data_IF_763203057731
#
_entry.id   IF_763203057731
#
_cell.length_a   1.000
_cell.length_b   1.000
_cell.length_c   1.000
_cell.angle_alpha   90.00
_cell.angle_beta   90.00
_cell.angle_gamma   90.00
#
_symmetry.space_group_name_H-M   'P 1'
#
loop_
_entity.id
_entity.type
_entity.pdbx_description
1 polymer ?
#
# COMPACT_ATOMS: atom_id res chain seq x y z
N UNK A 1 -2.10 -20.30 -9.09
CA UNK A 1 -0.42 -19.96 -8.48
C UNK A 1 -0.65 -18.65 -8.37
N UNK A 2 -0.31 -17.94 -7.34
CA UNK A 2 0.62 -16.76 -7.17
C UNK A 2 1.22 -16.67 -8.09
N UNK A 3 1.66 -15.46 -9.60
CA UNK A 3 2.62 -15.04 -10.36
C UNK A 3 3.30 -14.12 -10.15
N UNK A 4 3.01 -13.33 -9.23
CA UNK A 4 3.72 -11.96 -8.62
C UNK A 4 3.00 -11.30 -7.00
N UNK A 5 3.81 -10.54 -6.37
CA UNK A 5 3.06 -9.96 -5.12
C UNK A 5 4.09 -8.67 -5.48
N UNK A 6 3.39 -7.42 -4.62
CA UNK A 6 3.99 -6.56 -4.02
C UNK A 6 4.05 -6.15 -2.78
N UNK A 7 4.26 -5.29 -2.59
CA UNK A 7 4.41 -3.95 -0.74
C UNK A 7 3.95 -2.86 -1.42
N UNK A 8 2.72 -2.20 -1.17
CA UNK A 8 2.49 -1.00 -0.46
C UNK A 8 2.78 -0.09 0.41
N UNK A 9 3.16 1.06 0.13
CA UNK A 9 3.53 1.52 1.29
C UNK A 9 2.28 2.40 1.78
N UNK A 10 1.94 3.13 0.58
CA UNK A 10 0.41 4.04 1.34
C UNK A 10 -0.76 3.18 1.84
N UNK A 11 -0.60 1.99 1.52
CA UNK A 11 -1.69 1.11 1.98
C UNK A 11 -2.90 1.27 0.96
N UNK A 12 -3.53 -0.10 0.73
CA UNK A 12 -4.79 0.10 -0.04
C UNK A 12 -6.05 0.20 0.43
N UNK A 13 -6.72 1.30 0.73
CA UNK A 13 -8.02 0.85 1.00
C UNK A 13 -9.19 0.38 0.75
N UNK A 14 -9.98 -0.91 0.97
CA UNK A 14 -11.09 -1.67 -0.09
C UNK A 14 -11.98 -2.17 1.15
N UNK A 15 -13.24 -2.26 0.28
CA UNK A 15 -14.37 -1.80 1.65
C UNK A 15 -14.60 -0.42 2.42
N UNK A 16 -15.37 -0.84 4.02
CA UNK A 16 -15.49 -0.21 5.03
C UNK A 16 -14.31 0.33 5.66
N UNK A 17 -12.84 0.58 4.94
CA UNK A 17 -11.98 1.17 5.86
C UNK A 17 -10.94 0.02 5.94
N UNK A 18 -10.43 -1.08 5.38
CA UNK A 18 -10.06 -2.22 5.32
C UNK A 18 -9.29 -1.57 4.83
N UNK A 19 -7.56 -1.79 5.32
CA UNK A 19 -6.19 -1.45 4.84
C UNK A 19 -5.48 -2.68 4.83
N UNK A 20 -4.98 -2.45 2.85
CA UNK A 20 -4.09 -3.49 2.53
C UNK A 20 -2.77 -3.56 1.97
N UNK A 21 -1.60 -4.05 2.70
CA UNK A 21 -0.01 -3.93 2.65
C UNK A 21 0.34 -4.35 1.36
N UNK A 22 -0.30 -5.53 0.87
CA UNK A 22 0.34 -6.79 0.18
C UNK A 22 -1.07 -6.82 -0.96
N UNK A 23 -0.37 -6.72 -2.89
CA UNK A 23 -0.85 -7.21 -3.42
C UNK A 23 -0.72 -8.25 -4.09
N UNK A 24 -1.07 -9.31 -4.41
CA UNK A 24 -0.70 -10.41 -5.25
C UNK A 24 -1.57 -10.96 -6.65
N UNK A 25 -1.07 -11.29 -7.78
CA UNK A 25 -1.71 -11.41 -8.98
C UNK A 25 -1.22 -12.70 -9.33
N UNK A 26 -2.44 -13.58 -9.88
CA UNK A 26 -2.05 -14.89 -10.73
C UNK A 26 -1.80 -15.01 -11.69
N UNK A 27 -1.55 -16.00 -12.16
CA UNK A 27 -1.98 -16.50 -13.53
C UNK A 27 -2.92 -16.31 -14.54
N UNK A 28 -3.79 -16.66 -13.46
CA UNK A 28 -5.67 -16.97 -14.21
C UNK A 28 -5.82 -15.14 -13.98
N UNK A 29 -5.71 -14.27 -14.00
CA UNK A 29 -6.13 -12.79 -13.66
C UNK A 29 -6.68 -12.95 -12.49
N UNK A 30 -6.68 -13.40 -11.64
CA UNK A 30 -6.49 -12.89 -10.38
C UNK A 30 -6.19 -11.76 -9.34
N UNK A 31 -6.64 -11.11 -8.65
CA UNK A 31 -5.54 -9.96 -7.84
C UNK A 31 -6.26 -10.33 -6.69
N UNK A 32 -5.44 -10.37 -5.39
CA UNK A 32 -5.50 -10.47 -4.18
C UNK A 32 -5.14 -9.50 -3.79
N UNK A 33 -5.78 -8.93 -2.20
CA UNK A 33 -5.29 -7.97 -1.22
C UNK A 33 -5.17 -8.75 -0.20
N UNK A 34 -3.87 -8.74 0.89
CA UNK A 34 -3.90 -9.61 1.80
C UNK A 34 -2.80 -8.43 2.66
N UNK A 35 -2.53 -8.61 3.90
CA UNK A 35 -1.65 -7.84 4.68
C UNK A 35 -0.65 -9.08 5.34
N UNK A 36 -0.44 -10.16 4.65
CA UNK A 36 0.58 -10.97 4.44
C UNK A 36 1.75 -10.62 4.09
N UNK A 37 3.10 -10.89 4.60
CA UNK A 37 4.03 -10.49 3.90
C UNK A 37 3.98 -11.19 1.83
N UNK A 38 5.01 -10.24 0.87
CA UNK A 38 4.16 -10.53 -0.36
C UNK A 38 5.52 -11.90 -0.26
N UNK A 39 5.01 -13.05 -0.25
CA UNK A 39 5.34 -14.54 -1.00
C UNK A 39 4.36 -15.22 -2.78
N UNK A 40 5.70 -15.34 -3.11
CA UNK A 40 4.86 -16.17 -4.19
C UNK A 40 4.58 -17.60 -3.95
N UNK A 41 5.01 -18.22 -2.65
CA UNK A 41 4.87 -19.64 -2.66
C UNK A 41 3.31 -19.84 -1.52
N UNK A 42 2.34 -18.68 -1.47
CA UNK A 42 1.39 -19.02 -1.42
C UNK A 42 0.55 -19.48 -2.22
N UNK A 43 -0.36 -20.75 -2.07
CA UNK A 43 -0.82 -21.80 -3.22
C UNK A 43 -2.21 -21.08 -3.10
N UNK A 44 -2.44 -20.06 -3.73
CA UNK A 44 -4.47 -19.46 -4.39
C UNK A 44 -4.67 -20.87 -5.32
N UNK A 45 -5.35 -21.73 -4.09
CA UNK A 45 -6.13 -22.87 -4.74
C UNK A 45 -7.99 -22.33 -5.01
N UNK A 46 -7.79 -21.02 -4.47
CA UNK A 46 -9.50 -21.12 -4.60
C UNK A 46 -9.98 -20.18 -5.50
N UNK A 47 -9.46 -19.65 -6.56
CA UNK A 47 -9.59 -19.35 -7.89
C UNK A 47 -8.81 -20.01 -9.21
N UNK A 48 -9.01 -21.44 -8.80
CA UNK A 48 -8.58 -22.50 -10.05
C UNK A 48 -9.75 -23.06 -11.18
N UNK A 49 -10.83 -22.81 -10.64
CA UNK A 49 -12.00 -22.54 -11.64
C UNK A 49 -12.95 -21.06 -11.83
N UNK A 50 -13.52 -21.20 -12.74
CA UNK A 50 -14.52 -19.92 -12.82
C UNK A 50 -15.43 -20.18 -11.67
N UNK A 51 -15.70 -19.65 -10.76
CA UNK A 51 -16.83 -19.86 -9.19
C UNK A 51 -16.59 -18.16 -9.41
N UNK A 52 -18.66 -17.68 -8.87
CA UNK A 52 -18.28 -16.45 -8.51
C UNK A 52 -17.73 -15.94 -7.13
N UNK A 53 -17.96 -14.74 -6.94
CA UNK A 53 -17.28 -14.26 -5.77
C UNK A 53 -18.51 -14.71 -4.60
N UNK A 54 -17.87 -15.11 -3.86
CA UNK A 54 -18.83 -15.46 -2.30
C UNK A 54 -18.60 -13.98 -1.40
N UNK A 55 -19.52 -13.45 -0.35
CA UNK A 55 -19.06 -12.96 0.60
C UNK A 55 -17.96 -13.47 1.78
N UNK A 56 -18.06 -15.18 1.37
CA UNK A 56 -17.50 -16.00 1.85
C UNK A 56 -16.04 -16.32 1.97
N UNK A 57 -15.65 -15.43 0.68
CA UNK A 57 -13.93 -15.42 0.24
C UNK A 57 -12.83 -15.00 0.68
N UNK A 58 -13.19 -14.20 2.01
CA UNK A 58 -12.62 -13.89 3.45
C UNK A 58 -11.57 -12.70 3.02
N UNK A 59 -11.07 -12.86 1.49
CA UNK A 59 -9.88 -11.22 1.43
C UNK A 59 -10.74 -11.12 0.47
N UNK A 60 -10.38 -9.84 0.12
CA UNK A 60 -10.67 -8.95 -0.91
C UNK A 60 -10.14 -8.85 -2.27
N UNK A 61 -10.74 -9.05 -3.46
CA UNK A 61 -10.30 -9.79 -4.85
C UNK A 61 -11.12 -9.04 -5.39
N UNK A 62 -10.43 -9.06 -6.83
CA UNK A 62 -10.48 -8.81 -8.20
C UNK A 62 -10.71 -9.85 -9.16
N UNK A 63 -11.33 -10.30 -10.05
CA UNK A 63 -11.16 -11.34 -11.11
C UNK A 63 -11.10 -10.46 -12.85
N UNK A 64 -10.11 -10.02 -13.08
CA UNK A 64 -10.25 -9.29 -14.56
C UNK A 64 -9.92 -10.31 -15.54
N UNK A 65 -9.92 -11.74 -15.39
CA UNK A 65 -10.41 -12.64 -16.52
C UNK A 65 -10.01 -13.56 -15.76
N UNK A 66 -10.80 -13.91 -14.60
CA UNK A 66 -10.18 -15.56 -14.18
C UNK A 66 -10.80 -16.66 -14.59
N UNK A 67 -9.74 -17.36 -15.42
CA UNK A 67 -10.32 -18.85 -16.10
C UNK A 67 -8.97 -19.58 -15.82
N UNK A 68 -9.36 -20.92 -16.02
CA UNK A 68 -7.89 -21.89 -16.01
C UNK A 68 -6.90 -21.25 -17.76
N UNK A 69 -5.50 -21.39 -16.95
CA UNK A 69 -4.60 -20.98 -18.10
C UNK A 69 -3.81 -22.58 -18.30
N UNK A 70 -3.24 -22.23 -18.99
CA UNK A 70 -1.54 -23.51 -19.62
C UNK A 70 -0.83 -22.70 -19.20
N UNK A 71 0.23 -22.32 -18.63
CA UNK A 71 1.62 -21.66 -18.78
C UNK A 71 2.83 -22.63 -18.92
N UNK A 72 2.75 -23.65 -19.82
CA UNK A 72 3.63 -24.61 -20.10
C UNK A 72 3.35 -24.61 -22.42
N UNK A 73 2.43 -23.66 -22.37
CA UNK A 73 2.16 -23.80 -23.75
C UNK A 73 2.28 -22.07 -24.33
N UNK A 74 2.92 -21.90 -25.26
CA UNK A 74 3.38 -20.72 -25.66
C UNK A 74 4.28 -20.35 -25.58
N UNK A 75 4.12 -18.52 -25.09
CA UNK A 75 5.42 -17.80 -24.63
C UNK A 75 4.70 -16.49 -24.04
N UNK A 76 3.74 -17.06 -22.39
CA UNK A 76 3.18 -16.12 -21.79
C UNK A 76 4.05 -15.58 -21.24
N UNK A 77 3.65 -14.15 -21.10
CA UNK A 77 4.39 -13.15 -20.28
C UNK A 77 3.45 -12.47 -18.91
N UNK A 78 3.73 -11.82 -17.66
CA UNK A 78 3.09 -11.13 -16.83
C UNK A 78 4.06 -10.59 -16.28
N UNK A 79 3.56 -8.99 -16.67
CA UNK A 79 4.60 -7.86 -16.05
C UNK A 79 3.50 -7.31 -15.52
N UNK A 80 4.78 -6.42 -14.50
CA UNK A 80 3.72 -5.59 -13.98
C UNK A 80 4.65 -4.32 -13.44
N UNK A 81 3.90 -3.08 -13.03
CA UNK A 81 4.76 -1.74 -12.83
C UNK A 81 4.03 -1.52 -11.70
N UNK A 82 4.34 -1.24 -10.75
CA UNK A 82 4.05 -0.62 -9.28
C UNK A 82 4.71 0.85 -9.57
N UNK A 83 3.94 2.14 -8.83
CA UNK A 83 4.42 3.35 -9.05
C UNK A 83 3.59 3.73 -7.19
N UNK A 84 4.68 4.17 -6.21
CA UNK A 84 3.99 4.82 -5.36
C UNK A 84 4.87 5.93 -4.60
N UNK A 85 3.79 6.87 -4.30
CA UNK A 85 4.41 8.10 -4.83
C UNK A 85 5.56 8.79 -2.96
N UNK A 86 5.03 7.50 -2.11
CA UNK A 86 5.58 7.53 -1.09
C UNK A 86 6.65 6.32 -1.08
N UNK A 87 7.15 5.49 -2.00
CA UNK A 87 8.24 4.73 -1.81
C UNK A 87 9.33 5.38 -2.54
N UNK A 88 10.17 5.77 -1.98
CA UNK A 88 11.63 6.74 -2.00
C UNK A 88 12.22 6.11 -3.18
N UNK A 89 12.58 4.47 -3.44
CA UNK A 89 13.34 3.78 -4.24
C UNK A 89 12.48 3.62 -5.71
N UNK A 90 11.89 4.00 -5.91
CA UNK A 90 10.22 4.31 -7.43
C UNK A 90 11.20 5.66 -7.55
N UNK A 91 11.81 5.27 -8.93
CA UNK A 91 12.75 6.45 -9.79
C UNK A 91 11.99 6.39 -11.11
N UNK A 92 10.56 6.37 -11.06
CA UNK A 92 9.73 6.04 -12.45
C UNK A 92 9.37 7.28 -12.52
N UNK A 93 9.36 8.16 -12.09
CA UNK A 93 9.38 9.87 -11.69
C UNK A 93 7.95 10.52 -12.43
N UNK A 94 6.68 9.57 -12.02
CA UNK A 94 5.33 10.29 -11.85
C UNK A 94 4.70 9.63 -13.15
N UNK A 95 5.24 8.94 -14.20
CA UNK A 95 4.59 8.62 -15.86
C UNK A 95 3.56 7.87 -15.59
N UNK A 96 3.45 7.08 -14.52
CA UNK A 96 1.90 6.02 -14.70
C UNK A 96 0.75 6.97 -13.77
N UNK A 97 0.99 7.26 -12.65
CA UNK A 97 0.15 8.33 -12.36
C UNK A 97 -0.20 9.74 -12.69
N UNK A 98 0.54 10.23 -13.82
CA UNK A 98 0.22 11.12 -14.33
C UNK A 98 -0.56 10.19 -15.71
N UNK A 99 -0.21 9.02 -16.16
CA UNK A 99 -1.21 8.43 -17.74
C UNK A 99 -2.44 7.88 -16.70
N UNK A 100 -2.98 7.64 -16.04
CA UNK A 100 -3.70 7.45 -15.38
C UNK A 100 -4.66 8.51 -14.93
N UNK A 101 -4.03 9.12 -14.10
CA UNK A 101 -4.79 10.48 -14.34
C UNK A 101 -5.56 11.06 -15.54
N UNK A 102 -4.59 10.93 -15.90
CA UNK A 102 -4.96 11.46 -17.98
C UNK A 102 -6.44 10.82 -18.25
N UNK A 103 -6.12 9.49 -17.99
CA UNK A 103 -7.22 8.71 -18.48
C UNK A 103 -8.15 8.21 -17.24
N UNK A 104 -8.32 8.65 -16.12
CA UNK A 104 -9.41 8.88 -15.21
C UNK A 104 -10.76 10.01 -16.08
N UNK A 105 -9.95 10.98 -15.85
CA UNK A 105 -10.28 12.33 -16.18
C UNK A 105 -10.80 12.53 -17.39
N UNK A 106 -10.93 11.40 -18.77
CA UNK A 106 -11.57 11.19 -19.83
C UNK A 106 -12.59 9.83 -18.99
N UNK A 107 -12.65 9.74 -18.35
CA UNK A 107 -13.59 8.27 -18.37
C UNK A 107 -14.97 8.70 -17.46
N UNK A 108 -16.29 8.18 -17.77
CA UNK A 108 -17.55 8.28 -17.44
C UNK A 108 -17.20 7.33 -16.23
N UNK A 109 -16.99 8.26 -14.77
CA UNK A 109 -16.98 7.09 -13.37
C UNK A 109 -16.50 8.25 -12.53
N UNK A 110 -17.58 7.67 -11.48
CA UNK A 110 -17.48 8.64 -10.01
C UNK A 110 -15.82 8.66 -9.46
N UNK A 111 -15.06 7.82 -9.99
CA UNK A 111 -13.56 7.80 -10.12
C UNK A 111 -12.71 8.77 -10.41
N UNK A 112 -13.76 9.46 -12.02
CA UNK A 112 -12.76 10.94 -12.65
C UNK A 112 -12.02 11.84 -11.78
N UNK A 113 -12.60 12.39 -10.56
CA UNK A 113 -11.76 12.77 -9.86
C UNK A 113 -10.67 12.72 -8.97
N UNK A 114 -10.72 11.55 -8.85
CA UNK A 114 -9.66 10.62 -7.68
C UNK A 114 -7.73 11.09 -8.60
N UNK A 115 -7.34 12.21 -7.46
CA UNK A 115 -6.14 11.83 -7.81
C UNK A 115 -5.12 10.93 -7.23
N UNK A 116 -4.74 9.61 -7.74
CA UNK A 116 -4.03 8.41 -7.76
C UNK A 116 -2.28 8.90 -6.88
N UNK A 117 -2.18 8.18 -5.80
CA UNK A 117 -0.94 7.94 -5.32
C UNK A 117 -0.14 6.95 -4.92
N UNK A 118 -0.93 6.14 -5.63
CA UNK A 118 -0.40 4.83 -5.93
C UNK A 118 -0.60 4.35 -7.59
N UNK A 119 -0.35 3.14 -8.33
CA UNK A 119 -0.99 2.91 -9.14
C UNK A 119 -0.28 1.10 -9.28
N UNK A 120 -0.67 0.20 -9.50
CA UNK A 120 0.06 -0.93 -9.98
C UNK A 120 -0.59 -1.59 -11.37
N UNK A 121 0.13 -1.34 -11.98
CA UNK A 121 -0.23 -2.07 -13.40
C UNK A 121 -0.14 -3.50 -13.61
N UNK A 122 -0.83 -4.30 -13.99
CA UNK A 122 -0.70 -5.53 -14.41
C UNK A 122 -1.31 -6.27 -15.94
N UNK A 123 -0.02 -6.78 -16.61
CA UNK A 123 -0.41 -7.12 -18.55
C UNK A 123 -0.01 -8.46 -18.26
N UNK A 124 -1.27 -8.90 -18.58
CA UNK A 124 -1.04 -10.79 -18.93
C UNK A 124 -0.84 -10.97 -20.48
N UNK A 125 -0.06 -11.33 -20.98
CA UNK A 125 0.03 -11.07 -22.39
C UNK A 125 0.37 -12.64 -22.85
N UNK A 126 -0.10 -12.98 -24.31
CA UNK A 126 -0.85 -13.88 -24.52
C UNK A 126 -0.57 -15.35 -23.68
N UNK A 127 -1.25 -15.36 -22.81
CA UNK A 127 -2.15 -16.39 -22.23
C UNK A 127 -2.96 -16.94 -23.00
N UNK A 128 -2.50 -18.25 -22.98
CA UNK A 128 -3.32 -19.52 -23.52
C UNK A 128 -4.57 -20.33 -22.65
N UNK A 129 -5.07 -20.96 -22.71
CA UNK A 129 -5.86 -21.73 -22.04
C UNK A 129 -5.97 -23.21 -22.20
N UNK A 130 -5.94 -24.18 -21.44
CA UNK A 130 -5.66 -25.34 -21.56
C UNK A 130 -6.37 -26.06 -22.29
N UNK A 131 -5.13 -26.65 -23.38
CA UNK A 131 -5.47 -27.85 -24.05
C UNK A 131 -5.78 -27.04 -26.01
N UNK A 132 -5.59 -25.86 -26.07
CA UNK A 132 -4.58 -24.99 -27.21
C UNK A 132 -3.32 -25.39 -27.77
N UNK A 133 -3.21 -25.06 -28.88
CA UNK A 133 -2.11 -25.00 -29.33
C UNK A 133 -0.91 -24.02 -29.14
N UNK A 134 0.09 -24.21 -29.41
CA UNK A 134 1.20 -22.93 -29.09
C UNK A 134 0.97 -21.78 -29.78
N UNK A 135 0.76 -20.53 -29.52
CA UNK A 135 0.72 -19.25 -30.10
C UNK A 135 -0.84 -19.20 -30.97
N UNK A 136 -2.14 -20.25 -30.74
CA UNK A 136 -3.26 -20.26 -30.76
C UNK A 136 -3.96 -19.62 -29.23
N UNK A 137 -5.18 -18.89 -29.64
CA UNK A 137 -5.97 -18.90 -28.22
C UNK A 137 -5.33 -17.75 -27.44
N UNK A 138 -4.80 -16.57 -28.22
CA UNK A 138 -3.59 -15.88 -26.84
C UNK A 138 -4.34 -14.65 -26.75
N UNK A 139 -4.32 -14.60 -25.47
CA UNK A 139 -5.30 -13.33 -24.93
C UNK A 139 -4.23 -12.22 -24.28
N UNK A 140 -4.40 -11.15 -24.18
CA UNK A 140 -3.60 -10.08 -23.56
C UNK A 140 -4.88 -9.21 -22.91
N UNK A 141 -4.17 -8.89 -21.66
CA UNK A 141 -5.10 -7.57 -21.19
C UNK A 141 -4.33 -7.30 -19.88
N UNK A 142 -5.08 -6.03 -19.41
CA UNK A 142 -4.56 -5.45 -18.23
C UNK A 142 -5.29 -4.95 -17.02
N UNK A 143 -5.01 -4.61 -16.06
CA UNK A 143 -5.16 -4.43 -14.63
C UNK A 143 -4.94 -3.20 -14.39
N UNK A 144 -5.33 -2.56 -13.53
CA UNK A 144 -4.83 -1.22 -13.03
C UNK A 144 -5.36 -0.93 -11.72
N UNK A 145 -4.71 -1.59 -10.49
CA UNK A 145 -5.40 -0.95 -9.13
C UNK A 145 -4.50 0.37 -8.71
N UNK A 146 -5.50 0.90 -8.49
CA UNK A 146 -5.50 3.01 -8.10
C UNK A 146 -5.62 3.26 -6.55
N UNK A 147 -5.18 4.00 -6.16
CA UNK A 147 -5.65 4.83 -5.20
C UNK A 147 -5.26 6.58 -4.52
N UNK A 148 -5.75 7.17 -4.37
CA UNK A 148 -5.75 8.57 -3.78
C UNK A 148 -5.55 8.63 -2.67
N UNK A 149 -5.43 7.15 -1.39
CA UNK A 149 -5.22 6.81 -0.35
C UNK A 149 -6.69 7.39 0.53
N UNK A 150 -7.66 7.51 -0.13
CA UNK A 150 -8.87 7.18 0.16
C UNK A 150 -9.91 5.89 -0.67
N UNK A 151 -10.16 7.12 -2.10
CA UNK A 151 -10.83 6.30 -2.99
C UNK A 151 -10.32 4.99 -3.52
N UNK A 152 -10.39 3.90 -3.70
CA UNK A 152 -9.71 2.72 -4.60
C UNK A 152 -10.25 2.31 -5.42
N UNK A 153 -9.83 2.17 -7.05
CA UNK A 153 -10.42 1.61 -8.00
C UNK A 153 -9.76 0.55 -8.71
N UNK A 154 -10.29 -0.43 -9.44
CA UNK A 154 -9.17 -1.00 -10.60
C UNK A 154 -10.30 -0.75 -11.97
N UNK A 155 -9.32 -0.12 -13.04
CA UNK A 155 -9.42 -0.07 -14.07
C UNK A 155 -9.13 -1.66 -15.19
N UNK A 156 -9.59 -2.16 -15.88
CA UNK A 156 -9.65 -3.30 -16.54
C UNK A 156 -9.73 -2.94 -17.58
N UNK A 157 -8.79 -3.22 -18.97
CA UNK A 157 -8.54 -2.89 -20.30
C UNK A 157 -8.57 -4.53 -21.00
N UNK A 158 -9.36 -4.46 -22.25
CA UNK A 158 -9.14 -5.44 -23.07
C UNK A 158 -9.14 -4.85 -24.43
N UNK A 159 -7.74 -4.61 -24.87
CA UNK A 159 -7.88 -4.52 -26.76
C UNK A 159 -8.77 -5.03 -27.20
N UNK A 160 -9.36 -4.16 -28.33
CA UNK A 160 -10.17 -5.77 -29.30
C UNK A 160 -9.45 -5.95 -30.16
N UNK A 161 -9.69 -7.09 -30.34
CA UNK A 161 -8.91 -8.08 -30.61
C UNK A 161 -7.63 -9.27 -30.01
N UNK A 162 -7.37 -8.50 -28.89
CA UNK A 162 -6.34 -9.52 -27.97
C UNK A 162 -6.96 -10.28 -27.17
N UNK A 163 -8.49 -10.27 -27.03
CA UNK A 163 -8.86 -11.49 -26.31
C UNK A 163 -9.37 -12.68 -27.68
N UNK A 164 -8.99 -13.78 -27.82
CA UNK A 164 -8.67 -14.84 -29.09
C UNK A 164 -9.08 -15.95 -28.27
N UNK A 165 -9.40 -16.47 -27.27
CA UNK A 165 -9.96 -17.71 -26.75
C UNK A 165 -10.98 -17.97 -27.32
N UNK A 166 -11.38 -19.37 -27.41
CA UNK A 166 -12.42 -19.94 -28.59
C UNK A 166 -13.57 -20.27 -27.03
N UNK A 167 -14.55 -19.52 -27.66
CA UNK A 167 -15.60 -19.62 -26.25
C UNK A 167 -16.88 -20.56 -26.14
N UNK A 168 -16.88 -20.96 -27.54
CA UNK A 168 -17.43 -22.32 -27.81
C UNK A 168 -17.25 -23.61 -27.45
N UNK A 169 -15.96 -23.58 -27.05
CA UNK A 169 -15.00 -24.58 -25.96
C UNK A 169 -15.24 -24.44 -24.62
N UNK A 170 -15.96 -23.39 -24.26
CA UNK A 170 -15.72 -23.14 -22.81
C UNK A 170 -17.33 -23.38 -22.00
N UNK A 171 -17.23 -24.07 -21.09
CA UNK A 171 -18.10 -24.75 -20.26
C UNK A 171 -19.24 -24.07 -19.50
N UNK A 172 -17.83 -22.68 -19.08
CA UNK A 172 -18.56 -21.42 -17.89
C UNK A 172 -17.98 -20.67 -18.25
N UNK A 173 -18.41 -19.01 -17.87
CA UNK A 173 -17.96 -17.97 -17.78
C UNK A 173 -16.93 -17.61 -17.68
N UNK A 174 -16.04 -16.80 -17.68
CA UNK A 174 -15.18 -16.30 -16.74
C UNK A 174 -15.45 -15.48 -16.00
N UNK A 175 -14.53 -15.60 -14.88
CA UNK A 175 -15.15 -14.64 -13.38
C UNK A 175 -14.41 -13.60 -13.96
N UNK A 176 -15.01 -12.39 -13.76
CA UNK A 176 -15.02 -11.25 -13.96
C UNK A 176 -15.91 -10.34 -12.95
N UNK A 177 -15.58 -9.60 -12.03
CA UNK A 177 -16.00 -8.87 -10.86
C UNK A 177 -15.25 -8.71 -10.00
N UNK A 178 -15.68 -8.28 -8.46
CA UNK A 178 -14.37 -8.34 -7.30
C UNK A 178 -15.10 -8.66 -5.89
N UNK A 179 -14.76 -8.81 -5.21
CA UNK A 179 -15.06 -9.14 -3.63
C UNK A 179 -14.57 -7.70 -2.60
N UNK A 180 -15.04 -6.98 -2.14
CA UNK A 180 -14.81 -5.97 -1.29
C UNK A 180 -14.36 -6.31 -0.35
N UNK A 181 -14.76 -7.67 0.70
CA UNK A 181 -15.17 -8.19 1.52
C UNK A 181 -16.49 -7.85 1.86
N UNK A 182 -17.20 -6.38 1.91
CA UNK A 182 -18.24 -6.48 2.31
C UNK A 182 -19.43 -6.35 1.91
N UNK A 183 -18.73 -6.53 0.20
CA UNK A 183 -19.69 -7.14 -0.95
C UNK A 183 -19.00 -7.37 -2.02
N UNK A 184 -19.88 -7.96 -2.70
CA UNK A 184 -19.69 -8.68 -3.96
C UNK A 184 -20.49 -8.59 -5.43
N UNK A 185 -19.53 -8.09 -6.18
CA UNK A 185 -20.22 -8.09 -7.97
C UNK A 185 -19.39 -8.99 -8.87
N UNK A 186 -20.27 -9.89 -9.53
CA UNK A 186 -20.07 -10.71 -10.32
C UNK A 186 -20.50 -10.08 -11.74
N UNK A 187 -20.21 -10.15 -12.85
CA UNK A 187 -20.56 -9.55 -14.06
C UNK A 187 -21.25 -10.67 -14.66
N UNK A 188 -20.86 -12.02 -14.44
CA UNK A 188 -21.40 -12.82 -15.41
C UNK A 188 -21.53 -14.19 -14.69
N UNK A 189 -23.04 -14.46 -14.33
CA UNK A 189 -23.93 -15.53 -13.26
C UNK A 189 -24.03 -16.23 -13.57
N UNK A 190 -24.61 -16.28 -15.31
CA UNK A 190 -25.50 -17.17 -15.87
C UNK A 190 -24.37 -17.69 -16.48
N UNK A 191 -25.01 -18.90 -17.12
CA UNK A 191 -24.17 -19.93 -17.82
C UNK A 191 -25.02 -20.39 -19.19
N UNK A 192 -25.45 -19.16 -19.75
CA UNK A 192 -25.94 -19.39 -20.85
C UNK A 192 -24.75 -19.26 -22.07
N UNK A 193 -25.23 -19.27 -23.55
CA UNK A 193 -23.82 -19.01 -24.60
C UNK A 193 -23.45 -17.56 -24.66
N UNK A 194 -24.77 -16.70 -24.53
CA UNK A 194 -24.44 -15.20 -24.78
C UNK A 194 -23.14 -14.42 -23.62
N UNK A 195 -23.52 -15.10 -22.32
CA UNK A 195 -23.30 -14.45 -21.29
C UNK A 195 -21.74 -15.30 -20.94
N UNK A 196 -21.11 -16.41 -21.90
CA UNK A 196 -20.41 -17.07 -22.18
C UNK A 196 -19.63 -16.39 -22.96
N UNK A 197 -19.82 -15.84 -24.05
CA UNK A 197 -19.50 -15.09 -25.25
C UNK A 197 -18.74 -13.86 -24.70
N UNK A 198 -19.62 -13.20 -24.10
CA UNK A 198 -19.97 -11.99 -23.27
C UNK A 198 -18.88 -11.63 -22.21
N UNK A 199 -18.48 -12.60 -21.60
CA UNK A 199 -17.10 -12.70 -20.64
C UNK A 199 -15.75 -12.96 -20.76
N UNK A 200 -15.78 -13.83 -21.85
CA UNK A 200 -14.47 -13.56 -23.05
C UNK A 200 -14.25 -12.64 -23.56
N UNK A 201 -15.35 -12.19 -24.49
CA UNK A 201 -15.14 -10.98 -25.61
C UNK A 201 -15.26 -9.53 -25.04
N UNK A 202 -14.68 -9.63 -24.07
CA UNK A 202 -15.33 -8.06 -23.25
C UNK A 202 -14.37 -7.12 -23.82
N UNK A 203 -13.21 -7.28 -24.66
CA UNK A 203 -12.81 -6.59 -25.88
C UNK A 203 -13.31 -5.79 -26.42
N UNK A 204 -14.48 -6.61 -27.17
CA UNK A 204 -15.58 -6.51 -28.13
C UNK A 204 -16.56 -5.33 -27.94
N UNK A 205 -16.97 -5.31 -26.00
CA UNK A 205 -18.30 -4.73 -25.32
C UNK A 205 -17.99 -3.18 -24.80
N UNK A 206 -18.66 -2.21 -25.17
CA UNK A 206 -18.38 -0.47 -24.63
C UNK A 206 -18.57 -1.13 -22.94
N UNK A 207 -17.43 -0.69 -22.59
CA UNK A 207 -17.67 -0.63 -21.26
C UNK A 207 -18.30 0.57 -19.84
N UNK A 208 -18.07 -0.08 -18.79
CA UNK A 208 -18.90 1.15 -18.02
C UNK A 208 -17.89 2.82 -17.84
N UNK A 209 -16.64 2.53 -18.40
CA UNK A 209 -16.32 4.24 -18.98
C UNK A 209 -16.45 4.99 -20.28
N UNK A 210 -17.83 4.44 -20.77
CA UNK A 210 -17.66 4.49 -22.29
C UNK A 210 -17.14 4.38 -23.08
N UNK A 211 -16.05 3.41 -23.49
CA UNK A 211 -14.89 2.82 -23.72
C UNK A 211 -15.24 1.71 -24.16
N UNK A 212 -15.07 1.28 -25.61
CA UNK A 212 -14.94 -0.50 -25.99
C UNK A 212 -13.76 -0.90 -25.29
N UNK A 213 -13.90 -2.17 -24.09
CA UNK A 213 -12.66 -3.12 -23.55
C UNK A 213 -12.64 -2.20 -22.28
N UNK A 214 -12.88 -1.13 -21.89
CA UNK A 214 -12.40 -0.31 -20.73
C UNK A 214 -13.59 -0.15 -19.86
N UNK A 215 -13.06 -0.49 -18.21
CA UNK A 215 -13.96 -1.16 -17.15
C UNK A 215 -13.54 -0.37 -16.23
N UNK A 216 -14.35 0.68 -15.34
CA UNK A 216 -13.86 1.01 -14.26
C UNK A 216 -14.20 0.50 -12.64
N UNK A 217 -13.96 -0.08 -11.87
CA UNK A 217 -15.01 -0.30 -10.39
C UNK A 217 -14.38 0.11 -9.36
N UNK A 218 -15.05 1.00 -8.53
CA UNK A 218 -14.29 1.23 -6.88
C UNK A 218 -14.54 0.13 -6.25
N UNK A 219 -13.42 0.00 -5.38
CA UNK A 219 -13.06 -1.02 -4.66
C UNK A 219 -13.63 -0.51 -2.94
N UNK A 220 -13.27 0.78 -2.17
CA UNK A 220 -13.41 1.16 -1.42
C UNK A 220 -15.23 1.60 -0.79
N UNK A 221 -15.79 1.64 -0.26
CA UNK A 221 -16.96 2.27 0.90
C UNK A 221 -16.44 3.53 1.44
N UNK A 222 -15.36 3.92 1.01
CA UNK A 222 -14.80 4.96 2.54
C UNK A 222 -16.18 6.22 1.87
N UNK A 223 -16.21 6.97 3.18
CA UNK A 223 -16.72 8.26 3.29
C UNK A 223 -15.56 9.78 3.07
N UNK A 224 -16.14 10.57 2.51
CA UNK A 224 -15.39 11.59 2.34
C UNK A 224 -14.46 11.88 3.92
N UNK A 225 -14.87 11.35 5.03
CA UNK A 225 -13.90 12.17 5.56
C UNK A 225 -13.37 10.87 6.90
N UNK A 226 -13.01 9.67 5.67
CA UNK A 226 -12.27 8.36 6.18
C UNK A 226 -10.46 9.19 5.94
N UNK A 227 -9.33 9.00 6.81
CA UNK A 227 -8.48 8.79 6.65
C UNK A 227 -7.67 7.73 6.69
N UNK A 228 -6.71 7.76 6.20
CA UNK A 228 -6.30 6.67 5.85
C UNK A 228 -4.32 6.83 6.74
N UNK A 229 -4.29 5.77 7.80
CA UNK A 229 -3.52 6.13 8.63
C UNK A 229 -2.14 5.55 8.07
N UNK A 230 -1.67 4.66 7.15
CA UNK A 230 -0.55 4.69 5.90
C UNK A 230 -0.15 5.65 5.87
N UNK A 231 -0.68 6.62 4.78
CA UNK A 231 -0.20 7.84 4.37
C UNK A 231 -0.22 8.89 5.03
N UNK A 232 -1.37 9.13 6.13
CA UNK A 232 -1.08 9.84 7.30
C UNK A 232 0.37 9.91 7.67
N UNK A 233 1.00 8.78 8.08
CA UNK A 233 2.37 8.09 8.24
C UNK A 233 3.32 8.83 7.86
N UNK A 234 2.98 8.39 6.41
CA UNK A 234 4.09 8.78 5.43
C UNK A 234 4.44 10.03 5.09
N UNK A 235 3.00 11.28 5.02
CA UNK A 235 3.13 12.56 4.84
C UNK A 235 4.04 13.04 6.12
N UNK A 236 3.03 12.15 7.88
CA UNK A 236 4.27 13.00 8.62
C UNK A 236 5.52 12.56 8.63
N UNK A 237 6.39 11.42 8.41
CA UNK A 237 7.51 11.00 8.35
C UNK A 237 8.54 11.76 7.21
N UNK A 238 7.78 12.21 6.14
CA UNK A 238 8.41 13.22 5.32
C UNK A 238 8.22 14.71 5.79
N UNK A 239 7.48 14.83 6.29
CA UNK A 239 7.86 16.31 7.30
C UNK A 239 8.26 16.29 7.98
N UNK A 240 8.85 15.63 8.75
CA UNK A 240 9.93 15.33 9.53
C UNK A 240 11.03 15.19 9.15
N UNK A 241 11.36 14.54 8.23
CA UNK A 241 12.75 14.85 7.45
C UNK A 241 13.08 15.83 6.66
N UNK A 242 12.17 16.48 6.45
CA UNK A 242 12.02 17.88 5.47
C UNK A 242 12.79 19.01 6.89
N UNK A 243 11.86 18.76 8.32
CA UNK A 243 12.55 19.46 9.22
C UNK A 243 13.98 19.05 9.98
N UNK A 244 14.72 19.61 8.84
CA UNK A 244 16.39 19.61 9.22
C UNK A 244 15.80 19.93 10.86
N UNK A 245 15.88 19.32 11.92
CA UNK A 245 16.36 19.51 13.63
C UNK A 245 17.52 19.72 13.57
N UNK A 246 18.21 20.96 12.75
CA UNK A 246 18.91 21.57 13.97
C UNK A 246 18.97 22.16 14.80
N UNK A 247 19.26 21.11 16.58
CA UNK A 247 19.24 20.89 17.57
C UNK A 247 20.81 20.92 17.36
N UNK A 248 21.58 22.04 17.34
CA UNK A 248 22.60 22.52 17.62
C UNK A 248 23.02 21.79 18.82
N UNK A 249 21.94 21.71 20.12
CA UNK A 249 22.20 21.29 21.45
C UNK A 249 21.05 20.07 21.96
N UNK A 250 20.78 19.60 20.89
CA UNK A 250 20.08 18.82 21.15
C UNK A 250 20.70 17.31 21.98
N UNK A 251 20.19 17.07 23.02
CA UNK A 251 21.07 16.32 23.82
C UNK A 251 20.69 14.69 23.04
N UNK A 252 22.28 14.24 22.43
CA UNK A 252 22.28 12.80 21.46
C UNK A 252 22.13 12.11 22.81
N UNK A 253 21.16 10.48 22.34
CA UNK A 253 21.02 9.95 23.17
C UNK A 253 22.06 8.94 23.26
N UNK A 254 22.24 8.93 25.45
CA UNK A 254 23.54 8.01 25.34
C UNK A 254 23.93 6.94 24.85
N UNK A 255 24.97 6.31 24.48
CA UNK A 255 25.89 4.77 24.37
C UNK A 255 24.94 3.75 25.07
N UNK A 256 24.44 4.22 26.29
CA UNK A 256 24.18 3.28 27.35
C UNK A 256 23.21 3.91 28.26
N UNK A 257 22.54 2.79 28.75
CA UNK A 257 21.10 3.37 30.01
C UNK A 257 21.70 3.82 30.97
N UNK A 258 22.83 3.58 31.42
CA UNK A 258 23.64 4.40 32.63
C UNK A 258 24.04 5.11 32.59
N UNK A 259 24.18 5.34 31.16
CA UNK A 259 24.71 7.03 31.16
C UNK A 259 23.61 8.24 31.11
N UNK A 260 22.46 7.59 30.30
CA UNK A 260 21.34 7.64 30.28
C UNK A 260 20.99 7.93 31.94
N UNK A 261 21.03 7.38 32.50
CA UNK A 261 20.47 7.41 33.54
C UNK A 261 21.45 8.68 35.12
N UNK A 262 22.42 8.67 34.36
CA UNK A 262 23.19 9.41 35.32
C UNK A 262 23.42 10.79 34.84
N UNK A 263 22.89 11.31 33.62
CA UNK A 263 23.10 12.33 32.63
C UNK A 263 21.56 13.12 32.91
N UNK A 264 21.83 14.61 33.50
CA UNK A 264 21.01 15.82 34.22
C UNK A 264 19.65 16.39 33.25
N UNK A 265 20.34 15.85 31.58
CA UNK A 265 19.16 16.48 30.63
C UNK A 265 18.95 15.44 30.42
N UNK A 266 18.93 14.27 30.95
CA UNK A 266 17.98 13.00 30.47
C UNK A 266 17.26 12.81 31.87
N UNK A 267 15.34 12.78 31.70
CA UNK A 267 14.62 11.98 32.67
C UNK A 267 14.34 10.75 31.99
N UNK A 268 13.79 9.70 33.00
CA UNK A 268 13.12 8.64 32.87
C UNK A 268 11.69 9.00 32.34
N UNK A 269 11.31 8.57 31.18
CA UNK A 269 10.27 8.90 30.83
C UNK A 269 9.18 7.37 31.13
N UNK A 270 7.58 7.61 31.90
CA UNK A 270 7.15 6.69 31.51
C UNK A 270 6.02 6.27 30.50
N UNK A 271 6.36 4.81 30.22
CA UNK A 271 5.08 4.35 29.10
C UNK A 271 4.08 4.50 29.81
N UNK A 272 3.22 5.11 28.23
CA UNK A 272 2.01 5.00 29.14
C UNK A 272 0.89 3.50 29.33
N UNK A 273 1.12 3.10 29.95
CA UNK A 273 0.77 1.97 30.56
C UNK A 273 -0.75 1.90 31.40
N UNK A 274 -1.50 0.91 30.32
CA UNK A 274 -2.99 1.31 30.75
C UNK A 274 -3.99 0.69 29.84
N UNK A 275 -3.74 0.73 28.29
CA UNK A 275 -5.01 0.56 27.42
C UNK A 275 -4.26 0.02 25.89
N UNK A 276 -3.27 -0.20 25.89
CA UNK A 276 -2.49 -0.66 24.73
C UNK A 276 -1.95 -2.00 24.99
N UNK A 277 -2.57 -3.04 23.90
CA UNK A 277 -2.73 -4.48 24.02
C UNK A 277 -1.11 -5.11 23.87
N UNK A 278 -0.68 -4.42 22.34
CA UNK A 278 0.97 -4.90 22.26
C UNK A 278 1.58 -4.71 23.12
N UNK A 279 1.46 -3.73 24.66
CA UNK A 279 2.45 -3.11 25.64
C UNK A 279 2.41 -4.42 26.29
N UNK A 280 1.53 -5.35 26.37
CA UNK A 280 1.45 -6.45 27.59
C UNK A 280 2.33 -7.44 27.05
N UNK A 281 3.27 -7.16 25.92
CA UNK A 281 4.02 -8.92 26.01
C UNK A 281 5.16 -8.50 27.46
N UNK A 282 5.86 -9.48 27.22
CA UNK A 282 6.91 -9.66 28.71
C UNK A 282 8.53 -9.17 28.07
N UNK A 283 8.16 -8.98 27.14
CA UNK A 283 9.49 -8.48 26.36
C UNK A 283 10.08 -6.86 26.56
N UNK A 284 8.59 -6.28 26.90
CA UNK A 284 8.82 -4.67 27.07
C UNK A 284 9.44 -4.40 28.64
N UNK A 285 8.83 -5.59 29.40
CA UNK A 285 9.46 -4.94 30.87
C UNK A 285 10.88 -5.17 31.31
N UNK A 286 11.82 -5.40 30.21
CA UNK A 286 13.31 -5.07 30.12
C UNK A 286 13.38 -3.72 29.33
N UNK A 287 12.45 -3.43 28.73
CA UNK A 287 13.44 -1.30 27.68
C UNK A 287 13.00 -0.40 29.07
N UNK A 288 14.19 0.44 28.79
CA UNK A 288 13.79 1.41 29.70
C UNK A 288 14.19 2.56 28.97
N UNK A 289 13.42 3.83 28.83
CA UNK A 289 13.11 4.58 28.40
C UNK A 289 13.89 5.99 28.69
N UNK A 290 14.32 7.04 28.04
CA UNK A 290 15.29 8.00 28.69
C UNK A 290 14.51 9.26 27.71
N UNK A 291 14.18 10.41 28.53
CA UNK A 291 13.96 11.41 27.63
C UNK A 291 14.50 12.30 27.61
N UNK A 292 15.26 13.73 27.04
CA UNK A 292 15.98 14.82 26.90
C UNK A 292 15.01 15.51 28.15
N UNK A 293 15.54 15.92 28.52
CA UNK A 293 14.70 17.47 29.17
C UNK A 293 14.77 19.13 28.66
N UNK A 294 15.71 18.70 27.92
CA UNK A 294 16.18 20.13 27.30
C UNK A 294 15.18 20.78 26.14
N UNK A 295 14.70 19.71 25.66
CA UNK A 295 14.00 19.42 24.25
C UNK A 295 12.13 19.84 24.10
N UNK A 296 11.79 20.07 25.50
CA UNK A 296 10.83 20.15 26.06
C UNK A 296 9.82 18.71 26.36
N UNK A 297 8.45 18.84 26.27
CA UNK A 297 7.79 17.48 26.60
C UNK A 297 7.50 16.66 25.06
N UNK A 298 8.00 17.15 24.11
CA UNK A 298 8.19 16.68 22.66
C UNK A 298 9.47 16.18 21.94
N UNK A 299 10.66 16.17 22.89
CA UNK A 299 11.99 15.88 22.60
C UNK A 299 11.97 14.29 22.39
N UNK A 300 12.86 14.22 21.79
CA UNK A 300 13.90 12.57 21.15
C UNK A 300 13.38 11.67 22.62
N UNK A 301 13.43 10.46 22.47
CA UNK A 301 13.41 9.36 23.50
C UNK A 301 14.12 8.36 23.26
N UNK A 302 15.05 7.63 23.99
CA UNK A 302 16.33 6.84 23.76
C UNK A 302 16.12 5.86 24.78
N UNK A 303 15.69 4.72 23.90
CA UNK A 303 14.94 3.18 23.72
C UNK A 303 16.33 2.32 24.42
N UNK A 304 16.77 1.61 25.72
CA UNK A 304 17.34 0.57 26.05
C UNK A 304 17.40 -0.49 26.47
N UNK A 305 18.33 -1.95 26.01
CA UNK A 305 17.32 -2.76 26.15
C UNK A 305 19.38 -2.98 26.48
N UNK A 306 19.41 -4.26 28.00
CA UNK A 306 20.27 -4.62 28.84
C UNK A 306 21.29 -3.49 29.19
N UNK A 307 21.39 -2.24 28.87
CA UNK A 307 21.94 -1.35 28.94
C UNK A 307 22.58 -0.64 27.36
N UNK A 308 22.13 -1.60 26.51
CA UNK A 308 22.78 -0.73 24.99
C UNK A 308 21.32 0.08 24.95
N UNK A 309 21.99 0.80 23.51
CA UNK A 309 20.86 1.47 23.50
C UNK A 309 19.99 1.12 21.83
N UNK A 310 19.24 1.01 21.88
CA UNK A 310 18.48 0.43 20.82
C UNK A 310 19.06 0.97 19.36
N UNK A 311 19.54 0.33 18.65
CA UNK A 311 20.11 0.89 17.44
C UNK A 311 19.64 0.21 15.71
N UNK A 312 19.52 -1.01 16.22
CA UNK A 312 18.53 -1.66 15.21
C UNK A 312 17.06 -1.18 14.78
N UNK A 313 17.02 -1.14 13.77
CA UNK A 313 15.76 -0.83 12.63
C UNK A 313 14.39 -1.62 12.81
N UNK A 314 14.98 -3.07 13.31
CA UNK A 314 13.14 -3.67 13.07
C UNK A 314 12.79 -3.38 14.69
N UNK A 315 13.68 -2.61 15.62
CA UNK A 315 13.06 -2.06 16.69
C UNK A 315 11.83 -0.60 16.85
N UNK A 316 12.14 0.05 15.43
CA UNK A 316 11.40 1.28 15.25
C UNK A 316 10.05 0.85 14.72
N UNK A 317 9.48 -0.31 14.78
CA UNK A 317 8.11 -0.65 14.85
C UNK A 317 7.51 -0.16 16.05
N UNK A 318 8.53 -0.60 17.06
CA UNK A 318 8.27 -0.71 18.75
C UNK A 318 8.20 0.99 18.92
N UNK A 319 8.64 2.15 18.14
CA UNK A 319 9.18 3.51 19.09
C UNK A 319 8.52 4.69 18.05
N UNK A 320 7.48 4.70 17.05
CA UNK A 320 7.27 5.92 16.37
C UNK A 320 5.68 5.63 17.02
N UNK A 321 5.07 5.14 17.56
CA UNK A 321 4.05 5.11 19.20
C UNK A 321 4.29 6.47 20.06
N UNK A 322 5.61 7.03 19.86
CA UNK A 322 6.03 8.53 20.75
C UNK A 322 6.23 9.86 20.35
N UNK A 323 5.10 9.42 19.35
CA UNK A 323 5.11 11.52 18.97
C UNK A 323 3.69 11.72 18.58
N UNK A 324 2.73 11.01 19.56
CA UNK A 324 1.51 11.43 19.66
C UNK A 324 1.32 12.68 20.63
N UNK A 325 0.92 13.80 20.28
CA UNK A 325 1.04 15.22 20.85
C UNK A 325 0.28 15.37 22.12
N UNK A 326 1.29 15.17 23.41
CA UNK A 326 0.67 15.35 24.91
C UNK A 326 -0.21 17.09 24.55
N UNK A 327 -1.12 17.16 24.34
CA UNK A 327 -1.75 18.44 24.57
C UNK A 327 -1.82 18.51 25.65
N UNK A 328 -1.52 20.09 25.98
CA UNK A 328 -1.40 20.48 27.19
C UNK A 328 -2.43 20.50 28.17
N UNK A 329 -2.44 20.34 29.35
CA UNK A 329 -2.87 19.58 30.68
C UNK A 329 -4.21 20.66 30.93
N UNK A 330 -4.66 21.54 30.14
CA UNK A 330 -5.46 22.50 30.17
C UNK A 330 -7.28 21.84 29.55
N UNK A 331 -6.55 21.11 28.27
CA UNK A 331 -8.30 20.62 27.69
C UNK A 331 -8.54 19.29 27.84
N UNK A 332 -8.30 18.54 29.40
CA UNK A 332 -8.82 17.82 29.54
C UNK A 332 -10.30 17.27 30.16
N UNK A 333 -10.73 18.04 29.44
CA UNK A 333 -12.14 17.91 29.73
C UNK A 333 -13.58 17.46 28.76
N UNK A 334 -12.88 16.63 28.18
CA UNK A 334 -13.97 16.47 26.97
C UNK A 334 -13.78 14.99 26.22
N UNK A 335 -13.06 14.13 26.65
CA UNK A 335 -12.28 13.06 25.94
C UNK A 335 -13.40 12.39 25.17
N UNK A 336 -14.19 12.91 24.21
CA UNK A 336 -14.82 11.23 23.74
C UNK A 336 -14.89 11.44 22.40
N UNK A 337 -13.58 11.92 22.16
CA UNK A 337 -12.95 12.06 20.81
C UNK A 337 -11.64 10.89 20.62
N UNK A 338 -11.15 10.86 21.65
CA UNK A 338 -10.03 9.69 21.64
C UNK A 338 -10.47 8.33 22.06
N UNK A 339 -11.50 7.86 22.60
CA UNK A 339 -12.55 6.40 22.87
C UNK A 339 -12.76 6.52 21.79
N UNK A 340 -13.27 7.08 20.92
CA UNK A 340 -14.18 6.76 19.38
C UNK A 340 -12.75 6.08 18.51
N UNK A 341 -11.50 6.59 18.48
CA UNK A 341 -10.35 6.12 17.72
C UNK A 341 -10.05 4.77 18.06
N UNK A 342 -10.17 4.52 18.91
CA UNK A 342 -9.16 3.12 19.75
C UNK A 342 -10.20 2.01 19.24
N UNK A 343 -11.39 1.94 18.47
CA UNK A 343 -11.77 0.68 18.30
C UNK A 343 -12.47 0.57 16.83
N UNK A 344 -11.39 1.12 15.97
CA UNK A 344 -11.68 0.75 14.88
C UNK A 344 -10.16 0.92 14.04
N UNK A 345 -8.96 1.21 14.41
CA UNK A 345 -7.47 1.09 13.41
C UNK A 345 -6.54 0.99 14.04
N UNK A 346 -5.95 -0.37 13.35
CA UNK A 346 -4.49 -1.01 14.10
C UNK A 346 -3.72 0.67 13.13
N UNK A 347 -2.75 0.61 14.04
CA UNK A 347 -1.73 2.02 14.89
C UNK A 347 -0.75 1.84 13.34
N UNK A 348 -0.27 2.33 12.70
CA UNK A 348 0.87 2.66 11.74
C UNK A 348 2.04 2.63 12.21
N UNK A 349 2.82 1.85 11.89
CA UNK A 349 4.63 2.05 11.66
C UNK A 349 5.35 2.33 10.71
N UNK A 350 5.94 2.75 10.70
CA UNK A 350 7.20 2.91 9.41
C UNK A 350 8.51 2.76 9.70
N UNK A 351 9.08 1.85 8.79
CA UNK A 351 10.54 2.00 8.57
C UNK A 351 11.45 3.09 8.04
N UNK A 352 12.35 3.72 9.15
CA UNK A 352 13.42 4.39 8.95
C UNK A 352 14.11 4.32 7.62
N UNK A 353 15.42 4.58 7.12
CA UNK A 353 16.59 4.04 6.34
C UNK A 353 18.01 4.74 6.58
N UNK A 354 19.13 4.26 7.06
CA UNK A 354 20.13 5.02 7.32
C UNK A 354 20.81 5.37 6.52
N UNK A 355 21.22 6.32 5.53
CA UNK A 355 21.54 6.91 4.10
C UNK A 355 23.22 6.94 5.24
N UNK A 356 23.67 6.25 5.03
CA UNK A 356 25.60 5.92 5.17
C UNK A 356 25.59 7.50 4.05
N UNK A 357 25.94 8.59 5.18
CA UNK A 357 26.85 9.51 5.25
C UNK A 357 27.34 10.34 6.28
N UNK A 358 28.23 9.90 7.30
CA UNK A 358 28.69 10.74 7.82
C UNK A 358 29.87 11.82 6.81
N UNK A 359 29.63 13.18 6.88
CA UNK A 359 30.46 14.19 6.73
C UNK A 359 30.53 15.35 7.70
N UNK A 360 31.75 15.02 8.68
CA UNK A 360 32.24 16.52 9.52
C UNK A 360 32.40 17.54 7.81
N UNK A 361 32.48 18.49 8.36
CA UNK A 361 33.10 19.52 8.28
C UNK A 361 33.08 20.02 6.17
N UNK A 362 32.25 21.42 6.48
CA UNK A 362 33.05 22.65 5.69
C UNK A 362 32.18 23.86 6.41
N UNK A 363 33.35 24.26 6.88
CA UNK A 363 33.27 25.89 6.81
C UNK A 363 32.55 26.83 6.30
N UNK A 364 31.52 28.03 6.73
CA UNK A 364 31.53 28.73 5.98
C UNK A 364 32.49 29.87 5.94
N UNK A 365 33.25 30.34 4.62
CA UNK A 365 33.58 31.43 4.59
C UNK A 365 33.18 32.43 3.70
N UNK A 366 32.17 33.42 3.56
CA UNK A 366 31.81 34.53 2.17
C UNK A 366 33.44 35.49 2.62
N UNK A 367 33.91 35.55 1.64
CA UNK A 367 34.91 36.73 1.46
C UNK A 367 34.01 37.71 0.46
N UNK A 368 34.39 39.03 0.73
CA UNK A 368 33.88 40.17 -0.44
C UNK A 368 34.87 40.28 -1.46
N UNK A 369 33.93 40.19 -2.47
CA UNK A 369 34.97 41.24 -3.55
C UNK A 369 35.42 43.04 -3.35
N UNK A 370 36.64 43.39 -2.94
CA UNK A 370 36.88 44.80 -3.41
C UNK A 370 37.97 45.17 -4.26
N UNK A 371 37.27 45.76 -5.30
CA UNK A 371 38.26 46.10 -6.49
C UNK A 371 39.48 47.12 -6.05
N UNK A 372 40.92 47.27 -7.10
CA UNK A 372 41.65 47.70 -7.05
C UNK A 372 43.02 47.36 -6.60
N UNK A 373 44.26 47.26 -7.22
CA UNK A 373 44.52 48.63 -8.24
C UNK A 373 46.26 48.38 -8.24
N UNK A 374 46.88 48.01 -9.46
CA UNK A 374 48.24 48.11 -9.61
C UNK A 374 49.17 47.10 -9.01
#
# INVERSE_FOLDING_TARGET
MAWGCVDVKSCIPIGDGHLYTTIRFTSTGMIEFSNDECSIDKFVTQYTNPSLFTTTDGDASVAVLGAAVDLSIGDPKIFYQLQDEYDLSDNNGGSLLQALKSRLNRADSELSETNPIVALKITWEGIQPPGSQPGQETNTYQAVVFTDGKQTGVMMNYQAGDLQWLTQSKPLPARVGYSNIDDVMNLYEDTDQDTIYNSYRRDLVTGNTGQTGSYIYRLDLNGADFVNPCVECLIWYENDLSVTYNYPDASVCPCSRKQAASDVNFRRCTFPRGNDPDFSSSSYNSVKCFQSTTDGDEGFRCNYINNALVTDYQNLWESSNFQALLLTRSLRRNDALYDEWKSKFHVCVCKYQPVANVKLLKISTFIIHRNAGI
#
